data_IF_545534506444
#
_entry.id   IF_545534506444
#
_cell.length_a   1.000
_cell.length_b   1.000
_cell.length_c   1.000
_cell.angle_alpha   90.00
_cell.angle_beta   90.00
_cell.angle_gamma   90.00
#
_symmetry.space_group_name_H-M   'P 1'
#
loop_
_entity.id
_entity.type
_entity.pdbx_description
1 polymer ?
#
# COMPACT_ATOMS: atom_id res chain seq x y z
N UNK A 1 -12.16 -47.73 -14.95
CA UNK A 1 -11.94 -46.68 -14.35
C UNK A 1 -11.55 -45.33 -14.90
N UNK A 2 -12.99 -44.59 -14.85
CA UNK A 2 -12.30 -43.52 -15.87
C UNK A 2 -11.85 -42.17 -15.16
N UNK A 3 -11.27 -41.68 -15.42
CA UNK A 3 -11.14 -39.92 -16.23
C UNK A 3 -11.36 -38.93 -15.62
N UNK A 4 -10.59 -37.75 -15.43
CA UNK A 4 -9.36 -37.46 -15.70
C UNK A 4 -9.05 -35.93 -14.78
N UNK A 5 -7.61 -35.96 -14.77
CA UNK A 5 -7.07 -34.55 -14.99
C UNK A 5 -7.59 -33.45 -14.33
N UNK A 6 -6.04 -32.40 -13.96
CA UNK A 6 -6.42 -31.22 -12.72
C UNK A 6 -6.86 -29.75 -13.49
N UNK A 7 -7.77 -29.09 -12.53
CA UNK A 7 -7.67 -28.05 -12.99
C UNK A 7 -7.85 -26.86 -11.44
N UNK A 8 -7.44 -25.56 -11.94
CA UNK A 8 -7.79 -24.28 -11.26
C UNK A 8 -6.60 -23.29 -10.56
N UNK A 9 -5.36 -23.50 -10.68
CA UNK A 9 -5.09 -22.21 -9.78
C UNK A 9 -4.42 -21.32 -10.51
N UNK A 10 -5.51 -20.53 -11.63
CA UNK A 10 -5.11 -19.36 -12.06
C UNK A 10 -6.05 -18.01 -11.70
N UNK A 11 -5.62 -17.19 -10.78
CA UNK A 11 -6.35 -15.87 -10.58
C UNK A 11 -5.27 -15.07 -9.81
N UNK A 12 -4.41 -14.40 -10.77
CA UNK A 12 -4.19 -12.88 -10.32
C UNK A 12 -3.81 -12.32 -11.23
N UNK A 13 -4.86 -11.49 -11.78
CA UNK A 13 -4.85 -10.09 -12.03
C UNK A 13 -3.58 -9.78 -13.17
N UNK A 14 -4.56 -9.73 -14.68
CA UNK A 14 -4.16 -8.48 -15.65
C UNK A 14 -3.99 -7.31 -15.39
N UNK A 15 -2.68 -6.72 -15.51
CA UNK A 15 -2.97 -5.20 -16.05
C UNK A 15 -0.80 -5.02 -16.27
N UNK A 16 -0.81 -5.67 -17.14
CA UNK A 16 0.79 -4.81 -17.54
C UNK A 16 0.65 -4.87 -19.02
N UNK A 17 -0.05 -3.97 -19.63
CA UNK A 17 0.15 -3.52 -20.88
C UNK A 17 0.18 -2.03 -21.02
N UNK A 18 1.69 -1.55 -20.87
CA UNK A 18 1.66 -0.33 -21.25
C UNK A 18 2.93 -0.11 -22.25
N UNK A 19 2.58 0.26 -23.44
CA UNK A 19 3.39 -0.20 -24.63
C UNK A 19 4.86 0.10 -24.67
N UNK A 20 5.61 -0.58 -25.50
CA UNK A 20 7.03 0.22 -25.81
C UNK A 20 6.73 1.41 -26.85
N UNK A 21 7.62 2.26 -26.09
CA UNK A 21 7.98 3.55 -27.12
C UNK A 21 9.16 3.23 -27.05
N UNK A 22 9.87 2.26 -28.22
CA UNK A 22 11.25 2.40 -28.52
C UNK A 22 11.83 4.08 -29.32
N UNK A 23 12.53 4.74 -28.82
CA UNK A 23 13.42 5.98 -28.41
C UNK A 23 15.02 4.98 -29.27
N UNK A 24 14.70 5.21 -30.31
CA UNK A 24 15.54 5.09 -31.70
C UNK A 24 16.59 6.21 -31.44
N UNK A 25 17.50 6.85 -30.85
CA UNK A 25 17.90 8.15 -31.34
C UNK A 25 19.43 7.67 -30.74
N UNK A 26 20.73 7.62 -32.13
CA UNK A 26 21.89 7.52 -32.45
C UNK A 26 22.40 8.77 -31.41
N UNK A 27 23.29 8.42 -30.51
CA UNK A 27 24.33 9.08 -30.09
C UNK A 27 25.19 9.08 -30.26
N UNK A 28 25.67 10.31 -31.22
CA UNK A 28 26.72 10.85 -31.61
C UNK A 28 27.59 11.23 -29.95
N UNK A 29 28.87 10.47 -29.68
CA UNK A 29 29.47 11.10 -28.24
C UNK A 29 29.94 12.42 -28.72
N UNK A 30 29.48 13.29 -28.21
CA UNK A 30 29.85 14.51 -27.68
C UNK A 30 30.34 14.31 -26.17
N UNK A 31 31.34 14.87 -25.61
CA UNK A 31 32.14 14.82 -24.06
C UNK A 31 32.07 16.11 -23.40
N UNK A 32 31.05 16.05 -22.47
CA UNK A 32 30.32 17.27 -21.85
C UNK A 32 31.16 17.41 -20.51
N UNK A 33 31.55 18.27 -20.57
CA UNK A 33 32.45 18.52 -18.87
C UNK A 33 31.28 19.00 -17.94
N UNK A 34 31.41 18.23 -16.77
CA UNK A 34 31.01 18.60 -15.19
C UNK A 34 29.44 19.29 -15.76
N UNK A 35 28.49 18.39 -15.04
CA UNK A 35 26.97 18.80 -14.85
C UNK A 35 26.83 19.83 -13.78
N UNK A 36 25.91 20.83 -13.91
CA UNK A 36 25.37 22.14 -13.49
C UNK A 36 24.19 21.22 -12.95
N UNK A 37 23.68 20.58 -11.31
CA UNK A 37 22.55 20.04 -11.16
C UNK A 37 21.88 21.89 -11.02
N UNK A 38 20.94 21.72 -11.88
CA UNK A 38 19.81 22.40 -11.61
C UNK A 38 19.11 21.93 -10.40
N UNK A 39 19.18 22.43 -9.40
CA UNK A 39 18.24 21.89 -8.11
C UNK A 39 16.39 22.36 -8.51
N UNK A 40 15.85 21.27 -8.86
CA UNK A 40 14.06 22.00 -9.36
C UNK A 40 13.71 21.86 -7.75
N UNK A 41 12.82 22.76 -7.73
CA UNK A 41 12.32 22.90 -6.63
C UNK A 41 11.84 21.68 -6.32
N UNK A 42 11.89 20.80 -5.02
CA UNK A 42 11.49 19.53 -5.25
C UNK A 42 9.83 19.63 -5.02
N UNK A 43 9.05 19.13 -5.52
CA UNK A 43 7.87 18.76 -5.24
C UNK A 43 7.13 18.79 -3.82
N UNK A 44 7.20 19.28 -3.25
CA UNK A 44 6.33 19.04 -1.71
C UNK A 44 5.28 17.87 -1.47
N UNK A 45 4.04 17.71 -2.77
CA UNK A 45 3.23 16.31 -2.58
C UNK A 45 4.14 15.30 -3.44
N UNK A 46 5.28 15.28 -3.57
CA UNK A 46 6.15 14.27 -4.16
C UNK A 46 6.69 14.09 -3.03
N UNK A 47 7.52 14.85 -2.52
CA UNK A 47 7.99 14.60 -1.19
C UNK A 47 7.28 13.65 0.23
N UNK A 48 6.16 14.51 0.19
CA UNK A 48 5.51 13.83 1.22
C UNK A 48 5.06 12.77 1.52
N UNK A 49 4.25 12.50 -0.27
CA UNK A 49 4.20 11.40 -0.44
C UNK A 49 5.41 9.27 -0.06
N UNK A 50 6.90 10.47 -0.53
CA UNK A 50 7.80 9.64 -0.29
C UNK A 50 8.28 9.45 0.87
N UNK A 51 7.88 10.83 1.63
CA UNK A 51 8.19 10.46 3.18
C UNK A 51 7.45 9.68 3.74
N UNK A 52 6.04 9.60 3.81
CA UNK A 52 5.03 8.91 4.21
C UNK A 52 5.13 7.29 4.15
N UNK A 53 5.71 7.00 2.83
CA UNK A 53 5.96 5.63 2.81
C UNK A 53 6.83 5.20 3.54
N UNK A 54 8.01 5.68 3.59
CA UNK A 54 8.92 5.27 4.42
C UNK A 54 9.27 5.77 6.18
N UNK A 55 8.05 6.43 6.50
CA UNK A 55 8.21 6.68 7.85
C UNK A 55 7.29 6.39 8.50
N UNK A 56 6.04 6.39 8.18
CA UNK A 56 4.47 5.92 8.50
C UNK A 56 4.79 4.29 9.13
N UNK A 57 4.91 3.73 9.99
CA UNK A 57 4.93 2.83 11.12
C UNK A 57 3.81 2.43 11.99
N UNK A 58 2.71 3.71 12.38
CA UNK A 58 2.08 3.01 13.36
C UNK A 58 0.27 2.95 12.88
N UNK A 59 0.66 2.15 11.89
CA UNK A 59 -0.60 1.53 11.36
C UNK A 59 -0.92 0.03 12.10
N UNK A 60 -0.01 -0.49 12.90
CA UNK A 60 0.26 -1.55 13.71
C UNK A 60 -1.08 -2.21 14.74
N UNK A 61 -1.39 -1.22 15.50
CA UNK A 61 -2.72 -1.43 16.26
C UNK A 61 -4.09 -1.73 15.49
N UNK A 62 -4.57 -0.73 14.44
CA UNK A 62 -5.47 -0.85 13.85
C UNK A 62 -5.43 -1.90 13.27
N UNK A 63 -4.11 -2.56 12.44
CA UNK A 63 -4.23 -3.71 11.53
C UNK A 63 -4.49 -4.95 12.56
N UNK A 64 -3.36 -5.11 13.65
CA UNK A 64 -3.26 -6.15 14.24
C UNK A 64 -4.60 -6.44 15.24
N UNK A 65 -5.43 -5.49 15.85
CA UNK A 65 -6.40 -5.85 16.24
C UNK A 65 -7.67 -6.30 15.26
N UNK A 66 -7.78 -5.97 13.83
CA UNK A 66 -8.52 -6.08 12.66
C UNK A 66 -8.17 -7.46 12.21
N UNK A 67 -7.04 -8.00 12.45
CA UNK A 67 -6.50 -9.26 12.17
C UNK A 67 -6.96 -10.11 13.25
N UNK A 68 -6.84 -10.21 14.62
CA UNK A 68 -7.57 -10.82 15.92
C UNK A 68 -8.96 -10.93 15.80
N UNK A 69 -9.56 -10.07 15.52
CA UNK A 69 -11.29 -9.88 15.15
C UNK A 69 -11.50 -10.92 14.51
N UNK A 70 -11.15 -10.57 13.08
CA UNK A 70 -11.17 -11.45 11.75
C UNK A 70 -10.85 -12.51 11.70
N UNK A 71 -9.95 -12.94 12.30
CA UNK A 71 -9.32 -14.41 12.88
C UNK A 71 -10.51 -15.65 13.56
N UNK A 72 -10.87 -14.74 14.89
CA UNK A 72 -12.47 -15.48 15.47
C UNK A 72 -13.34 -15.45 14.75
N UNK A 73 -13.81 -14.82 13.79
CA UNK A 73 -14.87 -14.61 13.12
C UNK A 73 -14.56 -13.38 12.08
N UNK A 74 -14.43 -13.56 10.63
CA UNK A 74 -14.34 -12.40 9.41
C UNK A 74 -15.56 -11.23 9.54
N UNK A 75 -16.69 -11.83 9.86
CA UNK A 75 -18.42 -11.22 10.24
C UNK A 75 -17.16 -9.71 11.17
N UNK A 76 -17.49 -10.85 12.07
CA UNK A 76 -17.07 -9.48 13.13
C UNK A 76 -15.94 -8.64 13.36
N UNK A 77 -14.87 -9.18 12.66
CA UNK A 77 -13.35 -8.40 12.56
C UNK A 77 -14.04 -7.37 10.89
N UNK A 78 -14.75 -7.47 10.70
CA UNK A 78 -15.34 -6.43 9.22
C UNK A 78 -15.56 -5.02 10.62
N UNK A 79 -16.34 -5.21 11.24
CA UNK A 79 -16.30 -3.77 12.01
C UNK A 79 -15.42 -3.13 12.28
N UNK A 80 -14.45 -3.54 12.73
CA UNK A 80 -13.23 -2.80 13.14
C UNK A 80 -12.15 -2.35 11.69
N UNK A 81 -12.23 -3.37 10.65
CA UNK A 81 -12.34 -3.10 8.89
C UNK A 81 -11.89 -1.94 8.55
N UNK A 82 -13.56 -1.75 9.00
CA UNK A 82 -13.96 -0.20 8.85
C UNK A 82 -13.99 0.83 9.12
N UNK A 83 -14.22 0.56 10.65
CA UNK A 83 -13.89 2.02 11.47
C UNK A 83 -12.68 2.26 11.40
N UNK A 84 -11.53 1.83 11.63
CA UNK A 84 -9.93 1.84 11.86
C UNK A 84 -9.49 2.01 9.83
N UNK A 85 -10.42 1.53 8.79
CA UNK A 85 -10.19 2.28 7.97
C UNK A 85 -10.53 3.61 7.31
N UNK A 86 -11.80 4.19 8.16
CA UNK A 86 -12.46 5.13 7.52
C UNK A 86 -11.75 5.79 8.92
N UNK A 87 -11.12 6.04 9.37
CA UNK A 87 -10.48 7.06 10.44
C UNK A 87 -9.22 7.69 9.57
N UNK A 88 -8.60 9.04 10.00
CA UNK A 88 -7.27 9.33 9.71
C UNK A 88 -6.26 8.70 10.93
N UNK A 89 -5.27 8.86 10.32
CA UNK A 89 -4.22 8.75 11.89
C UNK A 89 -4.05 9.54 12.07
N UNK A 90 -4.10 9.17 13.12
CA UNK A 90 -3.96 10.71 14.61
C UNK A 90 -2.58 11.75 14.40
N UNK A 91 -2.07 12.97 14.20
CA UNK A 91 -1.29 12.91 13.90
C UNK A 91 -0.24 13.14 15.06
N UNK A 92 0.12 12.97 16.17
CA UNK A 92 0.96 12.05 17.01
C UNK A 92 0.86 10.54 16.43
N UNK A 93 0.68 10.33 15.50
CA UNK A 93 0.71 8.74 15.04
C UNK A 93 1.48 8.93 13.40
N UNK A 94 1.58 9.93 13.28
CA UNK A 94 1.84 10.05 11.72
C UNK A 94 4.04 9.82 11.70
N UNK A 95 4.63 10.45 12.47
CA UNK A 95 5.66 10.24 12.42
C UNK A 95 6.27 10.77 11.58
N UNK A 96 5.93 12.02 11.02
CA UNK A 96 6.65 12.77 9.88
C UNK A 96 8.47 13.49 9.87
N UNK A 97 8.95 13.10 9.07
CA UNK A 97 10.55 13.10 9.66
C UNK A 97 11.33 14.99 9.82
N UNK A 98 9.93 15.71 9.68
CA UNK A 98 10.61 17.09 9.61
C UNK A 98 9.74 18.30 9.78
N UNK A 99 9.18 18.72 10.81
CA UNK A 99 8.02 19.60 11.14
C UNK A 99 8.07 21.12 10.13
N UNK A 100 8.87 21.31 9.91
CA UNK A 100 8.88 22.43 9.06
C UNK A 100 8.10 22.51 7.43
N UNK A 101 8.47 21.16 6.78
CA UNK A 101 7.92 20.69 5.93
C UNK A 101 6.66 19.99 6.05
N UNK A 102 6.71 19.98 7.46
CA UNK A 102 5.02 19.43 7.45
C UNK A 102 4.11 20.60 8.17
N UNK A 103 4.35 21.66 8.25
CA UNK A 103 3.72 22.83 8.41
C UNK A 103 3.08 23.32 6.98
N UNK A 104 4.13 23.08 6.10
CA UNK A 104 3.47 23.14 4.79
C UNK A 104 2.38 22.49 4.30
N UNK A 105 1.44 23.13 3.82
CA UNK A 105 0.25 22.79 3.36
C UNK A 105 0.28 21.62 2.18
N UNK A 106 1.08 21.68 1.38
CA UNK A 106 1.64 20.61 0.25
C UNK A 106 1.37 19.77 0.71
N UNK A 107 3.01 19.69 1.33
CA UNK A 107 3.33 18.45 2.44
C UNK A 107 2.82 17.87 3.33
N UNK A 108 1.81 18.59 4.13
CA UNK A 108 0.97 17.94 5.39
C UNK A 108 0.09 17.12 4.22
N UNK A 109 -0.87 18.03 3.62
CA UNK A 109 -1.93 17.09 2.64
C UNK A 109 -1.46 15.53 2.10
N UNK A 110 -0.38 15.82 1.26
CA UNK A 110 0.18 14.76 0.65
C UNK A 110 0.53 13.37 1.52
N UNK A 111 1.35 14.34 2.29
CA UNK A 111 2.31 12.62 3.72
C UNK A 111 0.43 12.43 4.54
N UNK A 112 -0.50 12.84 4.97
CA UNK A 112 -1.41 12.54 5.79
C UNK A 112 -2.11 11.63 5.07
N UNK A 113 -2.63 11.98 3.75
CA UNK A 113 -3.36 11.48 2.56
C UNK A 113 -2.15 9.50 2.39
N UNK A 114 -1.57 9.52 2.28
CA UNK A 114 -0.79 8.50 1.48
C UNK A 114 -0.28 7.56 3.20
N UNK A 115 -0.58 8.27 4.28
CA UNK A 115 -0.15 7.65 5.65
C UNK A 115 -1.79 6.99 5.52
N UNK A 116 -2.72 7.16 5.30
CA UNK A 116 -4.10 6.93 5.49
C UNK A 116 -3.98 5.58 4.84
N UNK A 117 -3.85 5.83 3.45
CA UNK A 117 -3.60 4.42 2.15
C UNK A 117 -3.08 3.41 2.87
N UNK A 118 -1.73 3.51 3.48
CA UNK A 118 -1.28 3.00 3.96
C UNK A 118 -2.02 2.15 5.00
N UNK A 119 -2.09 3.13 6.07
CA UNK A 119 -3.27 2.39 6.91
C UNK A 119 -4.05 1.42 6.56
N UNK A 120 -5.19 1.79 5.59
CA UNK A 120 -6.20 1.04 5.36
C UNK A 120 -5.74 -0.33 4.35
N UNK A 121 -4.82 0.03 3.65
CA UNK A 121 -4.03 -0.85 2.55
C UNK A 121 -3.78 -2.81 3.95
N UNK A 122 -3.13 -1.99 5.04
CA UNK A 122 -2.80 -2.48 6.24
C UNK A 122 -3.79 -3.47 6.80
N UNK A 123 -4.95 -2.43 7.29
CA UNK A 123 -6.28 -3.15 7.82
C UNK A 123 -6.84 -4.14 7.35
N UNK A 124 -7.51 -3.76 5.51
CA UNK A 124 -7.92 -4.88 4.73
C UNK A 124 -6.93 -5.70 4.39
N UNK A 125 -5.81 -5.85 4.45
CA UNK A 125 -4.86 -7.13 4.04
C UNK A 125 -4.95 -7.84 5.51
N UNK A 126 -5.65 -7.39 7.02
CA UNK A 126 -5.29 -8.31 7.63
C UNK A 126 -6.81 -9.20 7.54
N UNK A 127 -7.66 -8.39 7.63
CA UNK A 127 -8.99 -8.67 7.80
C UNK A 127 -9.31 -9.39 6.55
N UNK A 128 -8.52 -9.41 5.19
CA UNK A 128 -8.43 -11.05 4.29
C UNK A 128 -8.00 -11.89 4.49
N UNK A 129 -6.93 -11.88 5.54
CA UNK A 129 -6.11 -13.12 5.85
C UNK A 129 -6.93 -13.65 6.48
N UNK A 130 -7.60 -12.70 8.10
CA UNK A 130 -8.61 -13.52 8.23
C UNK A 130 -10.04 -14.54 7.76
N UNK A 131 -10.46 -13.84 6.94
CA UNK A 131 -11.56 -14.13 5.86
C UNK A 131 -10.63 -15.53 5.14
N UNK A 132 -9.81 -15.42 4.81
CA UNK A 132 -8.99 -16.53 3.67
C UNK A 132 -8.83 -17.80 5.18
N UNK A 133 -8.73 -17.98 6.21
CA UNK A 133 -7.63 -18.79 6.98
C UNK A 133 -9.40 -19.34 7.57
N UNK A 134 -10.52 -18.62 7.82
CA UNK A 134 -11.55 -19.36 7.94
C UNK A 134 -12.11 -20.17 6.87
N UNK A 135 -12.33 -19.60 5.81
CA UNK A 135 -12.68 -20.15 4.67
C UNK A 135 -11.71 -21.60 4.20
N UNK A 136 -10.50 -21.26 4.59
CA UNK A 136 -9.39 -22.76 4.47
C UNK A 136 -9.75 -23.72 5.66
N UNK A 137 -10.44 -23.43 6.85
CA UNK A 137 -10.92 -23.68 7.69
C UNK A 137 -12.15 -24.85 7.71
N UNK A 138 -13.10 -24.07 6.94
CA UNK A 138 -14.26 -24.37 6.67
C UNK A 138 -14.24 -25.64 6.05
N UNK A 139 -13.23 -25.43 4.42
CA UNK A 139 -13.06 -26.39 3.58
C UNK A 139 -12.45 -27.49 4.33
N UNK A 140 -11.62 -27.61 5.32
CA UNK A 140 -11.28 -28.69 5.76
C UNK A 140 -12.35 -29.69 6.50
N UNK A 141 -13.07 -29.08 7.11
CA UNK A 141 -13.67 -29.28 8.07
C UNK A 141 -15.66 -30.17 7.55
N UNK A 142 -15.69 -29.94 5.84
CA UNK A 142 -16.96 -29.83 5.48
C UNK A 142 -16.16 -31.06 4.62
N UNK A 143 -14.72 -31.20 4.27
CA UNK A 143 -14.68 -32.68 3.10
C UNK A 143 -14.37 -33.59 4.60
#
# INVERSE_FOLDING_TARGET
MKSTLPFLLVIFSALQSFGQITYDSVSTEQKIPQLYTINKPEDLNVKGQIDATRNYKRYKGAATGTLLTSLLSPVIGLIPAIVCSATNPKIENLGYPNEELFKQAAYYKAYTKKANKIKQRKVWSNWGIGLGVNLVLILILTN
#
